data_IF_771099340784
#
_entry.id   IF_771099340784
#
_cell.length_a   1.000
_cell.length_b   1.000
_cell.length_c   1.000
_cell.angle_alpha   90.00
_cell.angle_beta   90.00
_cell.angle_gamma   90.00
#
_symmetry.space_group_name_H-M   'P 1'
#
loop_
_entity.id
_entity.type
_entity.pdbx_description
1 polymer ?
#
# COMPACT_ATOMS: atom_id res chain seq x y z
N UNK A 1 -16.39 -2.90 28.08
CA UNK A 1 -17.33 -1.96 27.00
C UNK A 1 -16.93 -2.62 25.75
N UNK A 2 -18.48 -3.11 25.00
CA UNK A 2 -18.33 -3.49 23.52
C UNK A 2 -17.55 -2.99 22.87
N UNK A 3 -16.72 -3.38 21.63
CA UNK A 3 -16.25 -3.22 20.48
C UNK A 3 -16.59 -2.26 19.98
N UNK A 4 -18.30 -3.01 19.64
CA UNK A 4 -19.54 -2.54 18.35
C UNK A 4 -19.95 -0.69 18.49
N UNK A 5 -19.21 0.26 19.40
CA UNK A 5 -19.02 1.11 19.59
C UNK A 5 -18.10 2.05 18.58
N UNK A 6 -17.19 1.59 18.93
CA UNK A 6 -15.50 2.43 18.33
C UNK A 6 -15.88 2.31 16.93
N UNK A 7 -16.41 1.75 15.82
CA UNK A 7 -16.70 1.35 14.46
C UNK A 7 -17.58 1.11 13.83
N UNK A 8 -18.51 1.94 13.30
CA UNK A 8 -19.94 1.33 12.79
C UNK A 8 -19.96 0.02 11.90
N UNK A 9 -20.24 -1.10 12.51
CA UNK A 9 -20.54 -1.82 11.77
C UNK A 9 -20.72 -2.09 10.22
N UNK A 10 -21.81 -0.96 9.76
CA UNK A 10 -21.54 -1.28 8.06
C UNK A 10 -20.23 -0.90 7.64
N UNK A 11 -19.55 0.19 8.42
CA UNK A 11 -18.33 0.85 7.25
C UNK A 11 -17.38 -0.84 7.03
N UNK A 12 -17.45 -1.38 8.14
CA UNK A 12 -16.38 -3.13 8.21
C UNK A 12 -17.38 -4.02 6.81
N UNK A 13 -18.95 -3.95 6.84
CA UNK A 13 -18.96 -4.89 5.72
C UNK A 13 -18.95 -3.84 4.39
N UNK A 14 -18.64 -3.00 4.24
CA UNK A 14 -18.64 -2.20 3.06
C UNK A 14 -17.32 -2.27 2.54
N UNK A 15 -16.17 -2.05 3.28
CA UNK A 15 -14.73 -1.80 2.78
C UNK A 15 -14.51 -3.18 2.96
N UNK A 16 -15.39 -4.49 3.26
CA UNK A 16 -14.48 -5.63 3.21
C UNK A 16 -15.29 -6.34 1.79
N UNK A 17 -16.77 -5.80 1.18
CA UNK A 17 -16.45 -6.02 -0.01
C UNK A 17 -15.96 -4.90 -1.27
N UNK A 18 -16.23 -3.80 -0.99
CA UNK A 18 -15.16 -3.59 -1.88
C UNK A 18 -13.62 -4.10 -2.09
N UNK A 19 -13.09 -4.25 -0.85
CA UNK A 19 -11.73 -5.33 -1.18
C UNK A 19 -12.12 -6.38 -1.75
N UNK A 20 -12.81 -6.60 -1.48
CA UNK A 20 -13.38 -8.25 -2.58
C UNK A 20 -13.22 -8.22 -3.82
N UNK A 21 -14.24 -6.99 -4.34
CA UNK A 21 -14.12 -6.70 -5.43
C UNK A 21 -13.21 -6.38 -6.02
N UNK A 22 -12.15 -5.38 -5.52
CA UNK A 22 -10.90 -4.99 -5.84
C UNK A 22 -10.10 -5.80 -5.95
N UNK A 23 -9.88 -6.96 -5.04
CA UNK A 23 -9.00 -8.51 -5.67
C UNK A 23 -9.60 -8.81 -6.88
N UNK A 24 -11.16 -9.19 -6.83
CA UNK A 24 -11.40 -9.68 -8.07
C UNK A 24 -10.90 -8.42 -9.27
N UNK A 25 -10.73 -7.78 -9.40
CA UNK A 25 -10.63 -6.53 -10.72
C UNK A 25 -9.23 -6.58 -10.63
N UNK A 26 -7.75 -6.59 -9.58
CA UNK A 26 -6.89 -6.40 -9.53
C UNK A 26 -6.41 -7.85 -10.33
N UNK A 27 -6.78 -9.10 -10.00
CA UNK A 27 -6.49 -10.39 -10.09
C UNK A 27 -6.35 -10.49 -11.67
N UNK A 28 -8.32 -9.95 -12.38
CA UNK A 28 -8.11 -10.06 -13.81
C UNK A 28 -7.25 -9.37 -14.55
N UNK A 29 -6.91 -8.10 -14.22
CA UNK A 29 -5.76 -7.05 -14.92
C UNK A 29 -4.23 -7.60 -15.34
N UNK A 30 -3.89 -8.54 -13.90
CA UNK A 30 -3.23 -9.34 -14.26
C UNK A 30 -2.75 -10.55 -14.89
N UNK A 31 -3.79 -11.09 -15.04
CA UNK A 31 -4.25 -12.65 -16.04
C UNK A 31 -4.31 -11.85 -16.79
N UNK A 32 -4.99 -11.06 -17.20
CA UNK A 32 -4.81 -10.13 -18.43
C UNK A 32 -3.35 -9.93 -19.55
N UNK A 33 -2.90 -9.31 -18.13
CA UNK A 33 -1.64 -9.18 -18.92
C UNK A 33 -0.34 -9.97 -19.23
N UNK A 34 -0.46 -11.16 -18.59
CA UNK A 34 -0.25 -12.16 -18.21
C UNK A 34 0.14 -13.40 -19.71
N UNK A 35 -1.42 -12.98 -19.39
CA UNK A 35 -1.77 -14.30 -20.87
C UNK A 35 -1.87 -13.26 -22.19
N UNK A 36 -1.77 -12.12 -22.58
CA UNK A 36 -1.75 -11.82 -23.70
C UNK A 36 -0.46 -10.88 -23.92
N UNK A 37 0.60 -11.77 -24.81
CA UNK A 37 1.87 -11.02 -25.51
C UNK A 37 1.91 -10.29 -26.50
N UNK A 38 0.74 -9.91 -27.38
CA UNK A 38 0.49 -8.71 -28.00
C UNK A 38 0.43 -7.49 -27.44
N UNK A 39 0.06 -7.59 -25.70
CA UNK A 39 -0.46 -6.04 -25.28
C UNK A 39 0.41 -5.87 -24.01
N UNK A 40 1.38 -6.76 -23.88
CA UNK A 40 2.89 -6.52 -23.67
C UNK A 40 3.71 -4.88 -23.64
N UNK A 41 2.94 -3.73 -24.02
CA UNK A 41 3.64 -2.82 -24.21
C UNK A 41 4.45 -2.53 -22.50
N UNK A 42 5.79 -1.54 -22.47
CA UNK A 42 6.06 -1.75 -21.27
C UNK A 42 5.23 -0.81 -20.04
N UNK A 43 4.72 0.08 -20.85
CA UNK A 43 2.92 0.37 -20.16
C UNK A 43 2.52 -0.37 -18.89
N UNK A 44 2.28 -0.90 -19.89
CA UNK A 44 1.09 -2.59 -19.89
C UNK A 44 1.69 -3.46 -18.44
N UNK A 45 2.72 -3.64 -18.87
CA UNK A 45 3.83 -4.16 -18.12
C UNK A 45 4.15 -3.67 -16.31
N UNK A 46 3.98 -2.15 -16.21
CA UNK A 46 3.87 -1.49 -15.14
C UNK A 46 2.44 -1.31 -14.87
N UNK A 47 1.85 -1.20 -15.17
CA UNK A 47 0.47 -1.61 -14.78
C UNK A 47 -0.19 -2.72 -14.22
N UNK A 48 0.52 -3.87 -15.48
CA UNK A 48 -0.42 -5.07 -14.39
C UNK A 48 1.08 -5.21 -13.66
N UNK A 49 1.98 -4.78 -12.90
CA UNK A 49 3.12 -4.87 -11.67
C UNK A 49 1.99 -4.14 -10.48
N UNK A 50 1.69 -3.65 -10.94
CA UNK A 50 0.84 -2.27 -9.94
C UNK A 50 -0.68 -2.95 -9.55
N UNK A 51 -1.07 -3.32 -10.42
CA UNK A 51 -2.39 -4.24 -10.11
C UNK A 51 -1.98 -5.57 -9.18
N UNK A 52 -0.54 -6.44 -9.38
CA UNK A 52 -0.42 -7.41 -8.26
C UNK A 52 -0.42 -6.48 -6.74
N UNK A 53 0.40 -5.74 -7.14
CA UNK A 53 0.45 -5.10 -5.31
C UNK A 53 -0.42 -4.42 -4.74
N UNK A 54 -1.90 -3.81 -5.88
CA UNK A 54 -2.91 -3.56 -5.22
C UNK A 54 -3.60 -4.78 -4.85
N UNK A 55 -3.58 -5.87 -5.41
CA UNK A 55 -4.10 -7.56 -4.85
C UNK A 55 -3.50 -7.69 -3.64
N UNK A 56 -2.05 -7.54 -3.38
CA UNK A 56 -1.69 -8.00 -2.37
C UNK A 56 -2.58 -6.76 -1.29
N UNK A 57 -2.22 -5.73 -1.43
CA UNK A 57 -3.21 -4.63 -0.38
C UNK A 57 -4.53 -5.19 -0.20
N UNK A 58 -5.10 -5.79 -1.67
CA UNK A 58 -6.89 -5.41 -0.82
C UNK A 58 -6.76 -7.06 -0.09
N UNK A 59 -5.88 -8.22 -0.24
CA UNK A 59 -6.07 -9.44 0.41
C UNK A 59 -5.32 -8.72 2.16
N UNK A 60 -4.10 -7.59 2.36
CA UNK A 60 -3.79 -7.51 3.76
C UNK A 60 -5.10 -6.76 4.46
N UNK A 61 -5.88 -6.05 3.53
CA UNK A 61 -7.27 -5.51 4.13
C UNK A 61 -8.32 -6.38 4.88
N UNK A 62 -8.70 -7.14 3.79
CA UNK A 62 -9.35 -8.46 4.18
C UNK A 62 -8.76 -9.15 5.26
N UNK A 63 -7.42 -9.65 5.19
CA UNK A 63 -6.95 -10.21 6.96
C UNK A 63 -7.40 -8.57 7.92
N UNK A 64 -6.45 -7.79 7.78
CA UNK A 64 -7.25 -6.98 8.86
C UNK A 64 -8.75 -6.95 9.41
N UNK A 65 -9.43 -6.69 8.42
CA UNK A 65 -10.98 -6.58 8.94
C UNK A 65 -11.52 -8.08 9.75
N UNK A 66 -10.78 -9.02 9.31
CA UNK A 66 -11.12 -10.33 9.16
C UNK A 66 -10.69 -10.37 10.91
N UNK A 67 -9.55 -10.17 11.56
CA UNK A 67 -8.91 -9.74 12.58
C UNK A 67 -9.76 -9.14 13.68
N UNK A 68 -10.38 -8.13 13.17
CA UNK A 68 -11.13 -6.82 13.66
C UNK A 68 -12.65 -7.75 14.19
N UNK A 69 -13.25 -8.65 12.99
CA UNK A 69 -14.21 -9.20 13.69
C UNK A 69 -14.22 -10.31 14.62
N UNK A 70 -13.42 -10.86 14.00
CA UNK A 70 -12.50 -12.00 15.16
C UNK A 70 -12.51 -11.90 16.36
N UNK A 71 -12.45 -10.23 16.99
CA UNK A 71 -11.95 -9.95 18.44
C UNK A 71 -10.88 -9.83 19.04
N UNK A 72 -10.19 -10.20 18.28
CA UNK A 72 -8.53 -10.96 18.09
C UNK A 72 -7.70 -9.52 18.26
N UNK A 73 -7.79 -8.90 19.70
CA UNK A 73 -7.16 -7.40 19.54
C UNK A 73 -6.06 -7.40 20.47
N UNK A 74 -6.11 -8.49 21.32
CA UNK A 74 -4.72 -8.64 22.04
C UNK A 74 -3.34 -9.55 21.09
N UNK A 75 -2.48 -8.97 20.78
CA UNK A 75 -1.48 -8.84 19.41
C UNK A 75 -0.33 -8.16 20.44
N UNK A 76 0.56 -8.87 20.26
CA UNK A 76 1.83 -7.91 21.04
C UNK A 76 2.83 -7.19 19.78
N UNK A 77 2.68 -5.67 20.19
CA UNK A 77 2.89 -4.86 19.24
C UNK A 77 3.82 -5.24 18.17
N UNK A 78 5.03 -6.20 19.05
CA UNK A 78 5.98 -6.77 17.44
C UNK A 78 5.81 -7.26 16.36
N UNK A 79 4.76 -8.57 16.97
CA UNK A 79 3.75 -9.12 16.17
C UNK A 79 2.95 -8.44 14.75
N UNK A 80 2.20 -7.74 15.75
CA UNK A 80 1.46 -6.61 14.83
C UNK A 80 2.51 -5.71 14.04
N UNK A 81 3.56 -5.26 14.62
CA UNK A 81 4.25 -4.08 13.09
C UNK A 81 5.02 -5.30 12.00
N UNK A 82 5.21 -6.72 12.49
CA UNK A 82 5.48 -7.43 11.72
C UNK A 82 4.62 -8.15 10.57
N UNK A 83 2.97 -8.07 11.16
CA UNK A 83 2.11 -8.45 10.45
C UNK A 83 1.86 -6.92 9.32
N UNK A 84 1.91 -6.15 9.87
CA UNK A 84 1.69 -4.53 9.07
C UNK A 84 2.45 -4.21 8.13
N UNK A 85 3.79 -4.69 8.43
CA UNK A 85 4.78 -4.60 7.36
C UNK A 85 4.35 -4.86 6.09
N UNK A 86 4.00 -5.87 5.85
CA UNK A 86 3.72 -6.37 4.64
C UNK A 86 3.13 -5.61 3.69
N UNK A 87 1.82 -5.07 4.19
CA UNK A 87 0.87 -4.32 4.12
C UNK A 87 1.54 -2.82 3.54
N UNK A 88 1.99 -2.30 4.29
CA UNK A 88 2.89 -1.05 4.35
C UNK A 88 3.65 -1.02 3.20
N UNK A 89 4.72 -2.13 3.19
CA UNK A 89 5.53 -2.20 2.05
C UNK A 89 4.86 -1.96 0.71
N UNK A 90 3.81 -3.03 0.59
CA UNK A 90 3.00 -2.71 -0.90
C UNK A 90 2.15 -1.47 -1.14
N UNK A 91 1.33 -0.91 -0.30
CA UNK A 91 1.24 0.48 -0.69
C UNK A 91 1.94 1.57 -0.69
N UNK A 92 3.18 0.94 -0.05
CA UNK A 92 4.35 2.11 -0.87
C UNK A 92 4.55 2.00 -2.22
N UNK A 93 4.71 0.83 -2.51
CA UNK A 93 5.46 0.36 -3.67
C UNK A 93 3.75 0.94 -4.99
N UNK A 94 2.14 0.62 -4.41
CA UNK A 94 1.54 1.44 -5.44
C UNK A 94 1.54 2.97 -5.48
N UNK A 95 1.88 3.39 -4.65
CA UNK A 95 2.07 4.96 -4.70
C UNK A 95 3.58 4.99 -5.55
N UNK A 96 4.57 4.38 -5.41
CA UNK A 96 5.84 4.87 -6.06
C UNK A 96 5.35 4.60 -7.74
N UNK A 97 4.48 2.91 -8.34
CA UNK A 97 4.59 3.15 -9.14
C UNK A 97 3.56 3.66 -10.17
N UNK A 98 2.44 3.71 -9.18
CA UNK A 98 1.44 4.99 -9.70
C UNK A 98 2.45 6.28 -9.68
N UNK A 99 3.15 6.47 -9.18
CA UNK A 99 3.75 8.14 -9.93
C UNK A 99 4.44 7.76 -11.14
N UNK A 100 5.11 6.80 -11.37
CA UNK A 100 6.03 6.38 -12.19
C UNK A 100 5.07 6.14 -13.73
N UNK A 101 4.01 5.58 -13.23
CA UNK A 101 3.04 5.73 -14.42
C UNK A 101 2.42 6.79 -14.80
N UNK A 102 1.91 7.49 -14.16
CA UNK A 102 1.82 9.13 -14.28
C UNK A 102 2.65 10.16 -15.11
N UNK A 103 4.02 9.62 -14.56
CA UNK A 103 4.72 10.33 -15.64
C UNK A 103 5.43 9.61 -16.67
N UNK A 104 5.47 8.78 -17.19
CA UNK A 104 5.43 7.68 -18.34
C UNK A 104 4.88 8.30 -19.68
N UNK A 105 3.27 8.04 -19.16
CA UNK A 105 1.94 9.22 -19.67
C UNK A 105 2.51 10.39 -19.87
N UNK A 106 2.87 11.20 -18.76
CA UNK A 106 2.37 12.28 -19.42
C UNK A 106 3.77 12.81 -20.40
N UNK A 107 5.25 12.25 -19.82
CA UNK A 107 5.94 12.24 -21.25
C UNK A 107 5.84 11.46 -22.55
N UNK A 108 5.01 10.33 -22.92
CA UNK A 108 4.61 9.97 -24.03
C UNK A 108 3.73 11.38 -24.57
N UNK A 109 3.00 12.23 -24.09
CA UNK A 109 1.79 12.88 -24.59
C UNK A 109 2.81 14.14 -24.63
N UNK A 110 4.19 14.83 -24.01
CA UNK A 110 4.77 16.11 -23.82
C UNK A 110 5.46 15.75 -24.68
N UNK A 111 6.31 14.53 -25.47
CA UNK A 111 7.86 14.39 -26.31
C UNK A 111 7.14 12.83 -26.85
N UNK A 112 6.46 12.35 -27.86
CA UNK A 112 6.08 11.66 -28.51
C UNK A 112 7.41 10.73 -29.67
N UNK A 113 8.01 11.79 -30.16
CA UNK A 113 8.99 11.66 -31.15
C UNK A 113 10.60 11.12 -29.88
N UNK A 114 10.35 11.47 -28.71
CA UNK A 114 11.76 10.90 -27.92
C UNK A 114 11.24 9.67 -27.16
N UNK A 115 9.71 9.30 -27.19
CA UNK A 115 9.54 8.14 -26.35
C UNK A 115 9.77 7.14 -27.21
N UNK A 116 9.69 7.15 -28.42
CA UNK A 116 9.83 6.27 -29.20
C UNK A 116 11.38 5.06 -28.77
N UNK A 117 12.31 6.26 -28.54
CA UNK A 117 13.45 6.03 -28.64
C UNK A 117 14.37 5.17 -27.26
N UNK A 118 12.91 5.50 -26.40
CA UNK A 118 13.60 4.75 -24.88
C UNK A 118 14.30 3.67 -24.78
N UNK A 119 15.25 3.05 -23.84
CA UNK A 119 15.50 2.37 -23.83
C UNK A 119 15.26 1.60 -22.64
N UNK A 120 14.89 0.08 -23.19
CA UNK A 120 14.70 -0.64 -21.14
C UNK A 120 14.76 -0.45 -20.35
N UNK A 121 16.25 -0.38 -20.59
CA UNK A 121 17.55 0.20 -19.08
C UNK A 121 16.88 1.09 -18.59
N UNK A 122 16.44 2.40 -18.84
CA UNK A 122 15.59 3.24 -18.15
C UNK A 122 14.24 2.58 -17.25
N UNK A 123 13.67 2.07 -17.64
CA UNK A 123 12.86 1.43 -17.20
C UNK A 123 12.72 0.32 -15.87
N UNK A 124 13.97 -0.40 -15.86
CA UNK A 124 14.48 -1.02 -14.94
C UNK A 124 15.11 -0.06 -13.77
N UNK A 125 15.56 0.64 -14.44
CA UNK A 125 16.30 1.70 -13.46
C UNK A 125 14.90 2.57 -12.24
N UNK A 126 13.74 2.94 -13.07
CA UNK A 126 12.99 3.57 -12.40
C UNK A 126 12.14 2.41 -11.24
N UNK A 127 12.36 0.82 -11.66
CA UNK A 127 11.14 0.15 -10.58
C UNK A 127 12.27 0.15 -9.54
N UNK A 128 13.73 0.02 -10.03
CA UNK A 128 14.71 -0.02 -8.62
C UNK A 128 14.92 0.73 -8.01
N UNK A 129 14.42 2.28 -8.27
CA UNK A 129 14.31 3.63 -7.51
C UNK A 129 13.22 3.19 -6.91
N UNK A 130 11.92 2.69 -7.32
CA UNK A 130 10.94 2.44 -6.20
C UNK A 130 10.66 1.67 -5.57
N UNK A 131 11.45 0.33 -5.64
CA UNK A 131 11.86 -0.59 -4.76
C UNK A 131 12.89 -0.26 -3.59
N UNK A 132 14.18 0.70 -3.38
CA UNK A 132 14.77 1.29 -2.51
C UNK A 132 14.24 2.55 -1.88
N UNK A 133 13.15 2.89 -2.49
CA UNK A 133 12.41 3.78 -1.76
C UNK A 133 11.47 3.32 -0.75
N UNK A 134 10.85 2.18 -0.97
CA UNK A 134 9.65 1.54 -0.77
C UNK A 134 10.69 0.98 0.86
N UNK A 135 11.59 0.30 0.57
CA UNK A 135 12.51 -0.06 1.45
C UNK A 135 13.10 0.90 2.80
N UNK A 136 13.53 1.70 2.00
CA UNK A 136 13.82 3.06 2.77
C UNK A 136 12.96 3.90 4.18
N UNK A 137 11.48 3.57 3.39
CA UNK A 137 10.26 4.12 4.23
C UNK A 137 10.18 3.14 5.44
N UNK A 138 9.73 1.55 4.78
CA UNK A 138 9.28 0.40 5.86
C UNK A 138 10.70 0.15 7.08
N UNK A 139 11.73 0.44 6.55
CA UNK A 139 12.60 0.27 7.93
C UNK A 139 13.27 1.28 8.69
N UNK A 140 12.23 2.93 7.93
CA UNK A 140 12.21 4.56 9.30
C UNK A 140 10.95 3.83 9.75
N UNK A 141 10.39 3.17 9.33
CA UNK A 141 8.97 3.17 10.00
C UNK A 141 9.48 1.89 10.80
N UNK A 142 9.79 1.08 10.84
CA UNK A 142 10.41 0.19 11.85
C UNK A 142 11.42 0.21 12.86
N UNK A 143 12.31 1.03 12.54
CA UNK A 143 13.34 2.15 13.31
C UNK A 143 12.33 2.90 14.35
N UNK A 144 11.29 3.64 14.13
CA UNK A 144 10.69 4.56 14.60
C UNK A 144 9.61 3.69 15.86
N UNK A 145 8.78 2.61 15.21
CA UNK A 145 8.18 1.49 16.07
C UNK A 145 8.71 0.96 17.43
N UNK A 146 10.02 0.42 16.84
CA UNK A 146 10.90 -0.35 17.66
C UNK A 146 11.45 0.43 18.81
N UNK A 147 11.48 1.95 18.34
CA UNK A 147 12.39 2.98 19.43
C UNK A 147 11.11 3.16 20.58
N UNK A 148 9.71 3.47 20.23
CA UNK A 148 8.56 3.81 20.88
C UNK A 148 8.00 2.53 21.64
N UNK A 149 8.03 1.19 20.81
CA UNK A 149 7.92 0.20 21.74
C UNK A 149 8.54 -0.50 23.17
N UNK A 150 9.29 0.49 23.88
CA UNK A 150 9.51 0.80 24.97
C UNK A 150 9.31 1.83 25.94
N UNK A 151 8.64 2.80 24.84
CA UNK A 151 7.50 3.91 25.97
C UNK A 151 6.47 3.52 26.07
N UNK A 152 5.64 2.65 25.30
CA UNK A 152 3.68 2.07 25.19
C UNK A 152 3.77 1.43 26.55
N UNK A 153 4.48 0.85 27.01
CA UNK A 153 3.98 -0.29 28.10
C UNK A 153 3.12 0.19 29.33
N UNK A 154 2.70 1.62 28.84
CA UNK A 154 1.99 1.97 30.20
C UNK A 154 0.11 2.56 29.46
N UNK A 155 0.31 2.43 28.31
CA UNK A 155 -1.05 2.48 27.66
C UNK A 155 -1.06 1.18 26.46
N UNK A 156 -2.61 0.45 27.27
CA UNK A 156 -2.60 -0.45 26.39
C UNK A 156 -3.37 0.08 24.96
N UNK A 157 -2.44 0.26 24.18
CA UNK A 157 -3.02 0.54 22.49
C UNK A 157 -3.15 -0.60 21.48
N UNK A 158 -4.02 -0.95 21.19
CA UNK A 158 -4.45 -1.96 20.03
C UNK A 158 -3.99 -1.61 18.87
N UNK A 159 -3.19 -2.56 18.07
CA UNK A 159 -3.14 -2.15 16.92
C UNK A 159 -3.94 -1.87 16.28
N UNK A 160 -5.40 -1.92 16.44
CA UNK A 160 -6.52 -1.67 15.28
C UNK A 160 -7.26 -0.27 16.42
N UNK A 161 -6.77 0.20 17.03
CA UNK A 161 -6.88 1.51 17.70
C UNK A 161 -6.20 3.11 16.93
N UNK A 162 -6.19 2.82 15.81
CA UNK A 162 -5.78 4.03 15.07
C UNK A 162 -6.67 4.82 15.11
N UNK A 163 -7.30 5.62 16.47
CA UNK A 163 -8.40 6.69 16.09
C UNK A 163 -7.46 7.61 17.05
N UNK A 164 -6.34 8.47 17.04
CA UNK A 164 -6.09 9.44 16.81
C UNK A 164 -4.54 10.05 16.42
N UNK A 165 -3.74 9.08 15.90
CA UNK A 165 -2.50 9.91 15.64
C UNK A 165 -1.98 9.78 14.35
N UNK A 166 -3.24 9.19 13.51
CA UNK A 166 -2.82 10.09 11.81
C UNK A 166 -3.44 10.79 11.52
N UNK A 167 -3.76 11.64 12.60
CA UNK A 167 -3.97 13.10 11.87
C UNK A 167 -2.77 13.98 12.35
N UNK A 168 -1.84 13.27 13.23
CA UNK A 168 -0.58 14.06 13.87
C UNK A 168 0.26 14.26 12.78
N UNK A 169 0.38 13.33 11.45
CA UNK A 169 1.43 13.34 10.51
C UNK A 169 1.19 14.18 9.70
N UNK A 170 -0.17 14.64 9.24
CA UNK A 170 -0.73 15.64 8.43
C UNK A 170 -0.69 17.00 9.33
N UNK A 171 -0.78 17.05 10.41
CA UNK A 171 -0.11 18.23 11.06
C UNK A 171 1.40 19.18 11.01
N UNK A 172 2.37 18.29 10.61
CA UNK A 172 3.33 18.40 10.85
C UNK A 172 3.98 18.75 9.47
N UNK A 173 3.38 18.94 8.43
CA UNK A 173 3.91 19.67 6.72
C UNK A 173 2.71 20.59 7.36
N UNK A 174 3.57 21.69 8.32
CA UNK A 174 3.10 22.90 7.95
C UNK A 174 4.15 23.69 6.53
N UNK A 175 3.12 23.30 5.47
CA UNK A 175 3.57 24.59 4.63
C UNK A 175 4.00 25.85 5.26
N UNK A 176 4.51 26.52 5.76
CA UNK A 176 4.42 27.95 6.24
C UNK A 176 4.84 28.53 4.68
N UNK A 177 3.70 29.48 4.36
CA UNK A 177 3.78 30.04 3.29
C UNK A 177 2.81 30.99 3.35
#
# INVERSE_FOLDING_TARGET
MNATNLVPAPMIYLTLAISIIGLIGNLTIVFVTVWNKRLQSRCNVLIGLLALFDAIVCIYLIHLRVLMILDMYMITSTKCFLFSRNGLFALNMQSSLGLVIGLDRLYNVAFPTRYSQLSNSVYTSFILMCIIFSFVITFSGYSYSSRYGNRFRLSTTNCYTDNQELYGLDQTFNFTL
#
